data_IF_322729978734
#
_entry.id   IF_322729978734
#
_cell.length_a   1.000
_cell.length_b   1.000
_cell.length_c   1.000
_cell.angle_alpha   90.00
_cell.angle_beta   90.00
_cell.angle_gamma   90.00
#
_symmetry.space_group_name_H-M   'P 1'
#
loop_
_entity.id
_entity.type
_entity.pdbx_description
1 polymer ?
#
# COMPACT_ATOMS: atom_id res chain seq x y z
N UNK A 1 54.28 -37.10 2.32
CA UNK A 1 55.27 -37.26 0.81
C UNK A 1 54.09 -38.20 0.64
N UNK A 2 53.95 -37.37 -0.78
CA UNK A 2 52.69 -38.46 -2.12
C UNK A 2 51.90 -37.38 -2.56
N UNK A 3 52.03 -36.71 -3.72
CA UNK A 3 51.45 -37.16 -5.09
C UNK A 3 49.89 -36.61 -5.45
N UNK A 4 50.14 -35.59 -6.19
CA UNK A 4 48.78 -34.50 -6.37
C UNK A 4 48.34 -35.46 -8.16
N UNK A 5 46.87 -35.21 -8.26
CA UNK A 5 46.20 -35.25 -9.25
C UNK A 5 45.39 -34.05 -9.62
N UNK A 6 45.67 -32.80 -10.27
CA UNK A 6 44.90 -31.76 -11.13
C UNK A 6 43.87 -31.92 -11.78
N UNK A 7 42.91 -32.23 -12.10
CA UNK A 7 41.89 -32.41 -13.19
C UNK A 7 41.82 -31.75 -14.43
N UNK A 8 42.53 -32.35 -15.57
CA UNK A 8 42.78 -31.32 -17.02
C UNK A 8 41.01 -31.22 -17.04
N UNK A 9 40.64 -29.89 -17.29
CA UNK A 9 39.56 -29.69 -17.79
C UNK A 9 40.03 -28.81 -19.20
N UNK A 10 40.10 -29.40 -19.93
CA UNK A 10 39.86 -29.58 -21.84
C UNK A 10 38.54 -29.47 -21.96
N UNK A 11 38.66 -27.87 -22.75
CA UNK A 11 37.70 -27.76 -24.00
C UNK A 11 36.78 -28.37 -24.32
N UNK A 12 35.92 -27.49 -24.09
CA UNK A 12 34.56 -27.38 -24.75
C UNK A 12 33.68 -26.05 -23.99
N UNK A 13 33.00 -25.02 -24.90
CA UNK A 13 31.87 -24.54 -24.82
C UNK A 13 31.87 -22.73 -25.46
N UNK A 14 31.60 -22.92 -27.03
CA UNK A 14 31.24 -21.73 -27.54
C UNK A 14 30.92 -20.25 -26.18
N UNK A 15 31.96 -19.05 -26.48
CA UNK A 15 31.45 -17.86 -26.18
C UNK A 15 29.90 -17.68 -27.12
N UNK A 16 28.98 -17.89 -26.43
CA UNK A 16 27.41 -17.45 -27.34
C UNK A 16 28.21 -16.32 -27.49
N UNK A 17 27.33 -15.56 -28.82
CA UNK A 17 26.98 -14.56 -29.36
C UNK A 17 25.71 -13.67 -28.49
N UNK A 18 27.17 -12.57 -27.76
CA UNK A 18 26.34 -11.18 -27.31
C UNK A 18 25.62 -11.12 -28.41
N UNK A 19 24.48 -10.93 -28.26
CA UNK A 19 23.46 -9.81 -29.05
C UNK A 19 24.18 -8.85 -28.43
N UNK A 20 24.37 -7.98 -29.54
CA UNK A 20 24.52 -6.08 -29.83
C UNK A 20 23.40 -5.57 -30.02
N UNK A 21 22.73 -5.80 -28.53
CA UNK A 21 21.08 -5.24 -28.79
C UNK A 21 22.15 -3.38 -28.46
N UNK A 22 21.83 -2.51 -29.40
CA UNK A 22 21.60 -1.17 -28.89
C UNK A 22 20.94 -0.73 -28.12
N UNK A 23 21.60 -0.18 -26.62
CA UNK A 23 20.93 0.60 -25.61
C UNK A 23 20.20 1.68 -25.66
N UNK A 24 19.68 2.14 -25.43
CA UNK A 24 18.76 3.47 -25.32
C UNK A 24 17.72 3.83 -26.02
N UNK A 25 16.67 3.42 -26.13
CA UNK A 25 14.83 4.08 -26.24
C UNK A 25 14.88 4.51 -25.15
N UNK A 26 15.57 6.00 -25.29
CA UNK A 26 14.55 7.02 -24.58
C UNK A 26 13.51 7.67 -25.12
N UNK A 27 12.30 6.68 -24.05
CA UNK A 27 10.88 6.71 -24.43
C UNK A 27 10.70 8.66 -24.23
N UNK A 28 9.94 9.42 -24.51
CA UNK A 28 9.51 11.00 -24.39
C UNK A 28 8.80 10.44 -23.03
N UNK A 29 9.13 11.40 -21.93
CA UNK A 29 8.20 11.24 -20.91
C UNK A 29 6.64 10.94 -20.96
N UNK A 30 6.24 9.81 -20.43
CA UNK A 30 4.76 9.68 -20.27
C UNK A 30 4.47 10.20 -19.50
N UNK A 31 3.06 10.50 -19.12
CA UNK A 31 2.60 11.46 -18.01
C UNK A 31 1.93 10.50 -17.01
N UNK A 32 2.65 9.28 -16.86
CA UNK A 32 2.18 8.50 -16.53
C UNK A 32 2.91 7.99 -14.69
N UNK A 33 4.35 9.23 -15.08
CA UNK A 33 5.04 9.23 -13.57
C UNK A 33 4.34 9.79 -12.48
N UNK A 34 3.80 10.90 -12.98
CA UNK A 34 2.59 11.97 -12.55
C UNK A 34 1.71 11.53 -11.56
N UNK A 35 1.30 10.22 -12.00
CA UNK A 35 0.39 9.74 -11.05
C UNK A 35 0.97 8.54 -9.87
N UNK A 36 2.30 8.37 -10.07
CA UNK A 36 2.84 7.37 -8.93
C UNK A 36 3.81 8.28 -8.04
N UNK A 37 4.17 9.57 -8.40
CA UNK A 37 4.79 10.45 -7.37
C UNK A 37 3.20 11.68 -6.24
N UNK A 38 2.55 11.15 -6.88
CA UNK A 38 1.34 12.45 -6.46
C UNK A 38 0.88 11.22 -5.05
N UNK A 39 0.89 12.30 -4.29
CA UNK A 39 0.17 11.27 -2.65
C UNK A 39 -1.36 11.74 -3.30
N UNK A 40 -1.97 10.27 -3.37
CA UNK A 40 -3.35 10.80 -3.94
C UNK A 40 -4.18 11.45 -2.28
N UNK A 41 -3.63 11.08 -1.44
CA UNK A 41 -4.04 11.32 0.12
C UNK A 41 -3.98 13.12 0.18
N UNK A 42 -3.41 13.58 -0.97
CA UNK A 42 -2.91 15.03 -0.88
C UNK A 42 -3.89 15.46 -1.95
N UNK A 43 -4.14 15.15 -2.73
CA UNK A 43 -5.10 15.86 -3.95
C UNK A 43 -6.22 16.42 -3.31
N UNK A 44 -6.94 17.68 -4.00
CA UNK A 44 -8.43 18.29 -3.44
C UNK A 44 -9.25 17.31 -3.95
N UNK A 45 -10.62 17.26 -3.30
CA UNK A 45 -11.71 16.94 -3.39
C UNK A 45 -12.21 17.50 -4.83
N UNK A 46 -12.76 16.76 -5.88
CA UNK A 46 -12.88 17.39 -7.43
C UNK A 46 -14.53 16.63 -7.43
N UNK A 47 -15.79 17.67 -7.24
CA UNK A 47 -16.96 17.31 -7.43
C UNK A 47 -17.52 17.07 -8.85
N UNK A 48 -16.42 17.47 -10.48
CA UNK A 48 -16.27 17.47 -11.33
C UNK A 48 -17.99 17.84 -12.13
N UNK A 49 -17.32 17.93 -13.43
CA UNK A 49 -19.09 18.91 -14.10
C UNK A 49 -20.31 18.27 -14.31
N UNK A 50 -20.17 16.76 -14.29
CA UNK A 50 -20.90 16.16 -14.32
C UNK A 50 -22.57 16.38 -13.13
N UNK A 51 -23.58 16.47 -13.56
CA UNK A 51 -24.62 16.55 -12.85
C UNK A 51 -25.32 15.79 -11.77
N UNK A 52 -24.40 14.62 -11.47
CA UNK A 52 -25.20 13.61 -10.55
C UNK A 52 -24.60 13.69 -9.34
N UNK A 53 -25.50 13.50 -8.00
CA UNK A 53 -24.90 13.28 -6.99
C UNK A 53 -24.74 12.72 -6.49
N UNK A 54 -23.47 11.95 -6.17
CA UNK A 54 -22.75 10.94 -5.28
C UNK A 54 -22.17 10.87 -3.87
N UNK A 55 -22.61 10.89 -3.45
CA UNK A 55 -21.86 11.21 -1.84
C UNK A 55 -20.75 10.07 -1.97
N UNK A 56 -19.39 10.84 -1.79
CA UNK A 56 -18.34 10.42 -1.56
C UNK A 56 -17.29 10.49 -0.61
N UNK A 57 -16.00 9.93 -0.35
CA UNK A 57 -15.31 10.23 0.32
C UNK A 57 -13.83 10.86 0.05
N UNK A 58 -13.32 12.06 0.84
CA UNK A 58 -11.98 12.18 0.09
C UNK A 58 -11.44 12.19 1.72
N UNK A 59 -9.36 12.19 1.69
CA UNK A 59 -8.91 12.45 2.67
C UNK A 59 -8.60 13.68 3.02
N UNK A 60 -8.72 14.60 3.82
CA UNK A 60 -8.47 15.98 3.93
C UNK A 60 -6.87 16.06 5.15
N UNK A 61 -5.67 16.36 4.62
CA UNK A 61 -4.39 15.39 5.56
C UNK A 61 -4.32 16.62 6.34
N UNK A 62 -5.66 18.21 5.89
CA UNK A 62 -4.98 19.46 7.99
C UNK A 62 -5.69 18.52 8.77
N UNK A 63 -6.87 17.66 8.54
CA UNK A 63 -7.69 17.74 9.54
C UNK A 63 -7.70 16.18 9.97
N UNK A 64 -6.63 15.23 8.94
CA UNK A 64 -6.38 14.23 9.96
C UNK A 64 -7.25 12.98 9.57
N UNK A 65 -8.24 13.47 8.45
CA UNK A 65 -9.94 12.47 8.75
C UNK A 65 -10.27 12.49 7.22
N UNK A 66 -11.11 11.44 6.98
CA UNK A 66 -11.30 11.42 5.71
C UNK A 66 -13.32 12.33 5.88
N UNK A 67 -13.33 12.98 4.75
CA UNK A 67 -14.92 13.79 4.75
C UNK A 67 -15.73 13.35 3.63
N UNK A 68 -16.94 14.12 4.01
CA UNK A 68 -17.91 13.73 2.71
C UNK A 68 -17.69 14.83 1.27
N UNK A 69 -17.88 14.27 0.44
CA UNK A 69 -18.06 15.83 -0.23
C UNK A 69 -18.94 15.01 -1.72
N UNK A 70 -19.63 16.09 -2.41
CA UNK A 70 -20.98 15.54 -3.47
C UNK A 70 -20.00 15.44 -4.83
N UNK A 71 -19.99 14.21 -5.50
CA UNK A 71 -19.43 14.33 -7.22
C UNK A 71 -20.28 13.66 -8.08
N UNK A 72 -20.01 14.43 -8.46
CA UNK A 72 -20.93 14.77 -9.93
C UNK A 72 -20.93 13.31 -10.65
N UNK A 73 -20.07 12.44 -10.26
CA UNK A 73 -20.53 11.11 -11.22
C UNK A 73 -19.13 10.80 -12.44
N UNK A 74 -18.36 12.03 -12.86
CA UNK A 74 -17.69 11.53 -13.92
C UNK A 74 -16.55 12.42 -13.88
N UNK A 75 -15.19 12.10 -14.57
CA UNK A 75 -13.59 12.85 -13.93
C UNK A 75 -13.55 12.65 -12.93
N UNK A 76 -12.86 13.67 -12.21
CA UNK A 76 -12.23 13.44 -10.78
C UNK A 76 -11.15 13.30 -10.54
N UNK A 77 -10.26 13.13 -9.19
CA UNK A 77 -8.82 12.46 -9.21
C UNK A 77 -9.12 10.88 -8.31
N UNK A 78 -8.36 10.82 -7.86
CA UNK A 78 -8.02 9.59 -6.91
C UNK A 78 -8.47 9.29 -5.38
N UNK A 79 -8.79 11.05 -5.20
CA UNK A 79 -8.99 11.16 -3.40
C UNK A 79 -10.90 11.01 -3.43
N UNK A 80 -11.34 10.00 -3.95
CA UNK A 80 -12.64 9.99 -3.86
C UNK A 80 -12.50 7.91 -3.74
N UNK A 81 -13.26 7.86 -2.31
CA UNK A 81 -13.61 6.63 -2.14
C UNK A 81 -15.14 6.36 -1.98
N UNK A 82 -15.42 5.38 -1.90
CA UNK A 82 -16.92 4.97 -1.65
C UNK A 82 -17.33 5.19 -0.09
N UNK A 83 -16.28 4.73 0.44
CA UNK A 83 -16.78 4.19 1.84
C UNK A 83 -15.36 5.41 2.75
N UNK A 84 -16.04 5.63 3.90
CA UNK A 84 -14.58 6.64 5.29
C UNK A 84 -13.75 5.34 5.46
N UNK A 85 -13.96 3.75 5.45
CA UNK A 85 -13.06 3.02 5.63
C UNK A 85 -12.34 2.92 4.40
N UNK A 86 -12.90 2.85 3.16
CA UNK A 86 -11.83 2.85 2.19
C UNK A 86 -10.84 4.06 2.33
N UNK A 87 -11.34 5.21 2.42
CA UNK A 87 -10.81 6.82 2.69
C UNK A 87 -9.42 6.01 3.45
N UNK A 88 -9.72 5.69 4.81
CA UNK A 88 -8.68 5.76 6.24
C UNK A 88 -7.70 4.56 5.87
N UNK A 89 -7.78 3.47 5.26
CA UNK A 89 -7.28 2.21 5.40
C UNK A 89 -6.60 2.59 3.88
N UNK A 90 -6.80 3.87 2.87
CA UNK A 90 -5.96 3.76 2.04
C UNK A 90 -4.96 5.10 2.71
N UNK A 91 -5.39 6.04 3.02
CA UNK A 91 -4.69 7.85 3.48
C UNK A 91 -4.40 8.01 4.83
N UNK A 92 -4.73 7.10 6.14
CA UNK A 92 -4.55 6.87 7.55
C UNK A 92 -3.29 6.79 8.04
N UNK A 93 -2.93 5.50 6.88
CA UNK A 93 -1.08 4.95 7.21
C UNK A 93 0.07 5.83 7.37
N UNK A 94 0.02 7.18 6.19
CA UNK A 94 1.22 7.84 6.46
C UNK A 94 1.05 8.88 7.12
N UNK A 95 0.19 9.27 8.65
CA UNK A 95 0.23 9.71 9.95
C UNK A 95 1.79 8.75 10.74
N UNK A 96 2.69 9.19 10.39
CA UNK A 96 3.74 8.21 11.16
C UNK A 96 3.57 8.28 12.41
N UNK A 97 3.50 6.45 12.60
CA UNK A 97 3.81 6.50 13.88
C UNK A 97 4.96 6.27 13.81
N UNK A 98 5.42 8.00 14.46
CA UNK A 98 6.37 8.18 15.14
C UNK A 98 6.49 6.89 16.11
N UNK A 99 8.21 6.59 15.90
CA UNK A 99 8.15 5.26 16.57
C UNK A 99 8.55 5.93 18.23
N UNK A 100 7.11 5.68 18.42
CA UNK A 100 7.32 5.68 20.43
C UNK A 100 8.29 4.32 20.22
N UNK A 101 9.22 4.73 21.53
CA UNK A 101 10.05 3.63 21.60
C UNK A 101 9.03 2.72 22.94
N UNK A 102 7.98 2.35 22.32
CA UNK A 102 7.73 1.07 23.16
C UNK A 102 8.16 -0.44 22.61
N UNK A 103 9.62 -0.64 22.85
CA UNK A 103 10.15 -1.68 22.02
C UNK A 103 9.63 -3.23 23.07
N UNK A 104 8.73 -3.92 21.83
CA UNK A 104 8.93 -5.12 21.88
C UNK A 104 9.84 -6.10 21.56
N UNK A 105 11.07 -6.23 22.43
CA UNK A 105 12.14 -6.93 22.55
C UNK A 105 12.05 -8.11 22.11
N UNK A 106 12.98 -8.14 21.12
CA UNK A 106 13.23 -9.14 20.59
C UNK A 106 13.55 -10.07 21.39
N UNK A 107 13.00 -10.94 22.12
CA UNK A 107 13.19 -12.10 22.73
C UNK A 107 13.96 -13.14 21.35
N UNK A 108 15.26 -13.05 21.38
CA UNK A 108 16.26 -14.11 21.46
C UNK A 108 16.16 -15.23 22.16
N UNK A 109 15.10 -15.99 22.18
CA UNK A 109 15.38 -17.47 23.17
C UNK A 109 13.84 -18.29 22.90
N UNK A 110 14.23 -19.86 22.99
CA UNK A 110 13.05 -20.45 22.67
C UNK A 110 12.27 -20.57 24.29
N UNK A 111 11.08 -19.66 24.07
CA UNK A 111 9.68 -20.31 24.94
C UNK A 111 8.65 -20.35 24.26
N UNK A 112 8.34 -21.56 23.40
CA UNK A 112 7.12 -21.84 23.30
C UNK A 112 6.38 -21.73 24.26
N UNK A 113 4.85 -20.96 24.88
CA UNK A 113 3.78 -21.20 25.50
C UNK A 113 2.89 -21.38 24.66
N UNK A 114 2.78 -22.47 24.33
CA UNK A 114 1.80 -22.54 23.59
C UNK A 114 0.41 -22.47 23.68
N UNK A 115 0.29 -21.13 23.63
CA UNK A 115 -0.99 -20.25 23.85
C UNK A 115 -1.55 -19.33 22.51
N UNK A 116 -1.74 -19.93 22.02
CA UNK A 116 -2.18 -18.98 20.91
C UNK A 116 -3.42 -18.15 21.04
N UNK A 117 -3.76 -16.80 20.39
CA UNK A 117 -4.32 -16.40 19.52
C UNK A 117 -3.78 -15.57 18.99
N UNK A 118 -4.17 -16.18 17.61
CA UNK A 118 -4.24 -15.52 16.40
C UNK A 118 -5.43 -14.47 16.45
N UNK A 119 -4.70 -13.10 15.81
CA UNK A 119 -5.94 -12.68 15.64
C UNK A 119 -5.94 -12.45 13.88
N UNK A 120 -7.03 -13.07 13.56
CA UNK A 120 -7.85 -13.28 12.56
C UNK A 120 -8.07 -12.07 12.04
N UNK A 121 -8.00 -11.75 10.18
CA UNK A 121 -8.34 -10.55 9.73
C UNK A 121 -9.54 -10.80 9.52
N UNK A 122 -10.72 -11.06 10.20
CA UNK A 122 -11.76 -10.74 9.65
C UNK A 122 -12.27 -9.88 10.89
N UNK A 123 -12.77 -8.96 10.59
CA UNK A 123 -13.19 -7.53 11.38
C UNK A 123 -14.74 -7.96 11.80
N UNK A 124 -15.17 -8.98 12.79
CA UNK A 124 -15.87 -9.55 13.25
C UNK A 124 -16.00 -8.53 15.07
N UNK A 125 -16.90 -7.33 14.72
CA UNK A 125 -16.94 -6.71 16.51
C UNK A 125 -17.70 -7.35 16.78
N UNK A 126 -17.53 -8.71 17.56
CA UNK A 126 -18.87 -8.91 18.63
C UNK A 126 -18.08 -8.10 19.65
N UNK A 127 -19.18 -7.33 20.18
CA UNK A 127 -19.54 -6.94 21.64
C UNK A 127 -20.03 -7.32 22.44
N UNK A 128 -20.05 -7.86 23.59
CA UNK A 128 -20.61 -8.21 24.52
C UNK A 128 -22.18 -7.36 25.14
N UNK A 129 -23.22 -7.62 24.84
CA UNK A 129 -24.57 -7.72 25.32
C UNK A 129 -25.08 -7.24 24.39
N UNK A 130 -26.04 -7.45 22.91
CA UNK A 130 -26.93 -7.07 22.90
C UNK A 130 -27.46 -5.69 22.49
N UNK A 131 -27.21 -5.31 22.11
CA UNK A 131 -27.63 -3.54 21.61
C UNK A 131 -27.07 -3.06 20.38
N UNK A 132 -28.25 -3.50 19.25
CA UNK A 132 -27.65 -2.33 18.07
C UNK A 132 -27.62 -1.04 18.10
N UNK A 133 -26.62 -0.21 18.47
CA UNK A 133 -26.57 1.11 18.07
C UNK A 133 -26.57 1.95 16.40
N UNK A 134 -27.54 2.44 16.53
CA UNK A 134 -28.11 3.47 14.87
C UNK A 134 -27.08 4.10 14.67
N UNK A 135 -26.37 4.04 13.08
CA UNK A 135 -25.06 4.50 13.11
C UNK A 135 -26.03 6.27 13.23
N UNK A 136 -25.29 7.20 14.25
CA UNK A 136 -25.24 8.27 14.42
C UNK A 136 -24.74 9.15 12.80
N UNK A 137 -25.62 9.98 12.50
CA UNK A 137 -25.14 11.04 11.57
C UNK A 137 -24.64 12.02 12.39
N UNK A 138 -23.29 13.13 11.81
CA UNK A 138 -22.79 13.58 11.91
C UNK A 138 -21.68 14.01 10.91
#
# INVERSE_FOLDING_TARGET
QSSGCLPLFLLVGLPTLWAKLPSGSVLPLTSDVSSLLLDICKLPPEPSRCRGHFIRFFYNPAAKRCKKFVYGGCRGNKNNFLTQVECLQTCAKSGKVRGTPGGFGRRTGIIWCLGGRGSDPAGTYTLPSGRALLPSQD
#
